data_IF_866284603591
#
_entry.id   IF_866284603591
#
_cell.length_a   1.000
_cell.length_b   1.000
_cell.length_c   1.000
_cell.angle_alpha   90.00
_cell.angle_beta   90.00
_cell.angle_gamma   90.00
#
_symmetry.space_group_name_H-M   'P 1'
#
loop_
_entity.id
_entity.type
_entity.pdbx_description
1 polymer ?
#
# COMPACT_ATOMS: atom_id res chain seq x y z
N UNK A 1 -46.04 58.10 35.65
CA UNK A 1 -46.20 56.47 35.58
C UNK A 1 -45.25 55.44 36.05
N UNK A 2 -45.74 54.41 36.31
CA UNK A 2 -45.03 52.92 36.78
C UNK A 2 -43.92 52.94 37.96
N UNK A 3 -44.43 52.38 38.32
CA UNK A 3 -44.43 51.73 40.07
C UNK A 3 -42.97 50.57 39.61
N UNK A 4 -41.93 50.15 40.63
CA UNK A 4 -41.54 49.03 40.91
C UNK A 4 -41.51 48.50 42.22
N UNK A 5 -42.42 48.02 42.62
CA UNK A 5 -42.24 47.52 44.30
C UNK A 5 -41.59 46.52 44.25
N UNK A 6 -40.25 45.87 44.95
CA UNK A 6 -39.89 45.12 45.25
C UNK A 6 -40.21 44.83 46.76
N UNK A 7 -40.76 43.97 46.80
CA UNK A 7 -41.08 43.00 48.39
C UNK A 7 -39.42 42.42 48.76
N UNK A 8 -39.34 42.82 50.46
CA UNK A 8 -38.38 42.47 51.72
C UNK A 8 -39.22 41.16 51.56
N UNK A 9 -38.25 40.01 51.03
CA UNK A 9 -38.57 38.83 51.18
C UNK A 9 -37.49 38.40 52.15
N UNK A 10 -38.22 37.88 53.40
CA UNK A 10 -37.50 37.32 54.33
C UNK A 10 -36.36 36.77 54.78
N UNK A 11 -36.00 37.06 56.10
CA UNK A 11 -34.71 36.64 56.33
C UNK A 11 -34.55 35.30 56.86
N UNK A 12 -34.14 34.61 55.79
CA UNK A 12 -33.55 32.74 56.24
C UNK A 12 -32.86 33.07 57.35
N UNK A 13 -33.46 32.50 58.89
CA UNK A 13 -33.27 32.43 59.69
C UNK A 13 -32.32 31.30 59.81
N UNK A 14 -30.72 31.64 59.91
CA UNK A 14 -30.01 30.23 60.06
C UNK A 14 -29.66 29.94 61.58
N UNK A 15 -29.94 28.91 61.57
CA UNK A 15 -29.98 28.51 63.00
C UNK A 15 -27.91 28.63 63.79
N UNK A 16 -28.07 29.54 64.34
CA UNK A 16 -27.32 30.16 65.37
C UNK A 16 -26.21 29.32 66.09
N UNK A 17 -25.24 28.87 65.60
CA UNK A 17 -24.42 27.87 66.01
C UNK A 17 -23.31 28.69 67.04
N UNK A 18 -23.45 29.09 68.25
CA UNK A 18 -22.48 29.59 69.22
C UNK A 18 -21.21 29.24 68.82
N UNK A 19 -20.67 30.66 68.62
CA UNK A 19 -19.31 30.73 68.54
C UNK A 19 -18.27 29.98 69.74
N UNK A 20 -17.93 29.22 69.80
CA UNK A 20 -17.10 28.60 70.86
C UNK A 20 -15.97 29.53 71.30
N UNK A 21 -15.74 29.94 72.29
CA UNK A 21 -14.68 31.39 72.39
C UNK A 21 -13.53 30.32 72.50
N UNK A 22 -12.17 31.77 72.19
CA UNK A 22 -10.88 30.89 72.03
C UNK A 22 -9.42 30.85 72.96
N UNK A 23 -9.12 29.49 72.79
CA UNK A 23 -8.33 29.14 73.24
C UNK A 23 -8.63 27.52 73.71
N UNK A 24 -7.59 26.88 73.35
CA UNK A 24 -6.72 25.53 73.35
C UNK A 24 -7.02 25.19 71.72
N UNK A 25 -6.02 25.12 71.12
CA UNK A 25 -5.95 24.96 69.67
C UNK A 25 -5.29 22.80 69.92
N UNK A 26 -6.24 22.44 70.22
CA UNK A 26 -5.70 20.81 70.47
C UNK A 26 -6.89 20.42 69.96
N UNK A 27 -6.83 19.73 68.93
CA UNK A 27 -8.17 18.89 68.25
C UNK A 27 -8.57 17.65 69.06
N UNK A 28 -9.80 18.17 69.88
CA UNK A 28 -10.18 17.06 70.94
C UNK A 28 -10.47 15.93 70.11
N UNK A 29 -9.87 14.63 69.53
CA UNK A 29 -9.94 13.46 68.76
C UNK A 29 -11.45 12.87 69.37
N UNK A 30 -11.79 13.33 70.71
CA UNK A 30 -12.73 12.07 71.51
C UNK A 30 -13.85 13.05 71.08
N UNK A 31 -14.18 14.31 70.58
CA UNK A 31 -14.74 15.24 70.72
C UNK A 31 -15.37 15.18 69.37
N UNK A 32 -14.65 15.00 67.86
CA UNK A 32 -14.73 14.33 66.96
C UNK A 32 -15.25 13.53 66.56
N UNK A 33 -14.75 12.25 67.66
CA UNK A 33 -15.53 11.05 67.46
C UNK A 33 -17.27 11.31 68.00
N UNK A 34 -17.26 11.78 68.84
CA UNK A 34 -18.84 12.16 68.88
C UNK A 34 -19.74 12.50 68.45
N UNK A 35 -19.27 13.70 67.50
CA UNK A 35 -19.65 13.97 66.08
C UNK A 35 -19.74 13.19 65.62
N UNK A 36 -19.10 12.86 64.82
CA UNK A 36 -19.20 11.94 64.13
C UNK A 36 -20.00 10.47 64.45
N UNK A 37 -19.85 9.95 65.59
CA UNK A 37 -21.09 9.09 66.16
C UNK A 37 -22.40 10.02 66.06
N UNK A 38 -22.95 10.83 66.38
CA UNK A 38 -24.56 11.39 66.46
C UNK A 38 -24.31 12.07 64.60
N UNK A 39 -23.59 12.02 63.92
CA UNK A 39 -23.65 12.33 62.29
C UNK A 39 -23.89 11.35 61.65
N UNK A 40 -23.77 10.05 62.05
CA UNK A 40 -23.37 8.57 61.56
C UNK A 40 -24.35 8.78 60.28
N UNK A 41 -25.89 8.45 60.49
CA UNK A 41 -26.91 8.40 59.10
C UNK A 41 -26.58 10.07 58.73
N UNK A 42 -26.01 11.21 58.79
CA UNK A 42 -26.20 11.90 57.60
C UNK A 42 -24.43 11.70 56.81
N UNK A 43 -23.55 11.37 57.66
CA UNK A 43 -22.35 10.80 56.81
C UNK A 43 -22.59 9.85 56.09
N UNK A 44 -23.37 8.75 56.56
CA UNK A 44 -23.97 7.34 55.52
C UNK A 44 -24.74 7.83 54.13
N UNK A 45 -25.53 8.83 54.85
CA UNK A 45 -26.41 9.47 53.63
C UNK A 45 -25.51 10.24 52.43
N UNK A 46 -24.56 11.30 52.67
CA UNK A 46 -23.69 11.94 51.46
C UNK A 46 -23.32 11.19 51.29
N UNK A 47 -22.45 9.61 51.84
CA UNK A 47 -21.20 9.11 51.25
C UNK A 47 -22.29 8.07 50.22
N UNK A 48 -23.70 8.30 50.69
CA UNK A 48 -24.72 7.31 49.97
C UNK A 48 -25.14 8.18 48.37
N UNK A 49 -24.86 9.44 48.73
CA UNK A 49 -25.37 10.53 47.87
C UNK A 49 -23.91 10.13 46.83
N UNK A 50 -23.40 10.41 47.17
CA UNK A 50 -21.82 10.59 46.18
C UNK A 50 -21.40 9.46 45.33
N UNK A 51 -21.65 8.11 46.17
CA UNK A 51 -21.99 7.04 45.41
C UNK A 51 -22.61 7.03 44.28
N UNK A 52 -23.97 7.16 44.28
CA UNK A 52 -24.92 7.16 43.47
C UNK A 52 -24.72 8.02 42.71
N UNK A 53 -23.80 9.42 43.02
CA UNK A 53 -24.03 10.81 41.90
C UNK A 53 -22.89 10.40 41.02
N UNK A 54 -21.51 9.77 41.73
CA UNK A 54 -20.39 8.66 40.94
C UNK A 54 -20.69 7.99 40.23
N UNK A 55 -21.38 6.49 39.86
CA UNK A 55 -22.18 5.87 39.21
C UNK A 55 -22.92 6.31 38.41
N UNK A 56 -24.02 7.11 38.49
CA UNK A 56 -24.52 7.41 37.11
C UNK A 56 -23.59 8.83 36.35
N UNK A 57 -22.58 9.35 36.96
CA UNK A 57 -21.59 10.07 36.05
C UNK A 57 -20.61 8.95 35.11
N UNK A 58 -20.36 7.96 36.47
CA UNK A 58 -19.51 6.59 35.25
C UNK A 58 -20.34 6.01 34.11
N UNK A 59 -21.58 5.99 34.38
CA UNK A 59 -22.17 5.68 33.22
C UNK A 59 -22.71 6.55 32.26
N UNK A 60 -22.76 7.76 32.26
CA UNK A 60 -22.93 9.02 31.42
C UNK A 60 -21.76 8.95 30.72
N UNK A 61 -20.51 8.55 31.04
CA UNK A 61 -19.61 8.89 30.08
C UNK A 61 -19.50 8.07 29.09
N UNK A 62 -19.22 8.59 27.47
CA UNK A 62 -19.40 7.76 26.35
C UNK A 62 -18.51 6.73 26.25
N UNK A 63 -18.69 5.35 26.42
CA UNK A 63 -18.28 4.43 26.28
C UNK A 63 -17.00 4.20 25.00
N UNK A 64 -16.28 3.84 24.46
CA UNK A 64 -15.04 4.03 23.83
C UNK A 64 -14.15 3.03 23.60
N UNK A 65 -14.54 2.23 22.07
CA UNK A 65 -13.80 0.96 22.60
C UNK A 65 -12.74 1.24 21.44
N UNK A 66 -11.18 0.78 21.09
CA UNK A 66 -10.12 0.76 20.38
C UNK A 66 -9.74 -0.75 20.00
N UNK A 67 -9.67 -1.19 18.92
CA UNK A 67 -9.76 -2.22 18.32
C UNK A 67 -8.17 -1.55 17.59
N UNK A 68 -7.23 -2.49 18.09
CA UNK A 68 -5.76 -2.39 17.91
C UNK A 68 -5.55 -4.16 16.70
N UNK A 69 -4.27 -3.25 15.91
CA UNK A 69 -3.76 -4.92 14.75
C UNK A 69 -2.19 -4.20 14.81
N UNK A 70 -1.36 -5.24 15.20
CA UNK A 70 -0.51 -4.90 14.79
C UNK A 70 0.46 -5.75 14.12
N UNK A 71 1.00 -5.24 12.89
CA UNK A 71 1.30 -5.57 11.43
C UNK A 71 2.76 -5.54 11.23
N UNK A 72 2.75 -6.71 10.91
CA UNK A 72 4.86 -6.99 10.14
C UNK A 72 5.03 -7.22 8.67
N UNK A 73 6.31 -6.47 8.29
CA UNK A 73 6.97 -7.06 7.30
C UNK A 73 6.53 -8.87 6.70
N UNK A 74 5.83 -8.72 5.62
CA UNK A 74 5.71 -10.01 4.97
C UNK A 74 6.78 -10.83 5.25
N UNK A 75 6.27 -12.07 5.47
CA UNK A 75 7.42 -13.64 5.57
C UNK A 75 7.18 -14.02 4.77
N UNK A 76 8.58 -14.92 4.11
CA UNK A 76 9.73 -15.41 3.23
C UNK A 76 8.05 -16.11 2.52
N UNK A 77 7.43 -17.28 3.04
CA UNK A 77 6.34 -17.85 2.88
C UNK A 77 5.01 -17.67 1.93
N UNK A 78 4.78 -16.49 2.56
CA UNK A 78 3.74 -15.58 2.38
C UNK A 78 4.00 -15.34 0.75
N UNK A 79 5.38 -14.79 0.31
CA UNK A 79 5.94 -14.33 -0.77
C UNK A 79 6.27 -15.20 -2.01
N UNK A 80 6.56 -16.72 -1.35
CA UNK A 80 6.46 -18.12 -2.27
C UNK A 80 5.45 -18.05 -3.96
N UNK A 81 4.43 -17.22 -3.60
CA UNK A 81 4.02 -17.89 -4.94
C UNK A 81 4.39 -16.95 -5.86
N UNK A 82 4.50 -15.66 -5.45
CA UNK A 82 5.12 -14.23 -6.19
C UNK A 82 6.47 -14.42 -6.81
N UNK A 83 6.88 -14.87 -5.85
CA UNK A 83 8.46 -15.71 -6.15
C UNK A 83 8.18 -16.41 -7.34
N UNK A 84 7.65 -17.28 -7.53
CA UNK A 84 7.51 -18.52 -8.40
C UNK A 84 7.14 -17.48 -9.53
N UNK A 85 5.97 -16.28 -9.46
CA UNK A 85 6.31 -15.71 -10.66
C UNK A 85 7.22 -14.80 -11.32
N UNK A 86 7.91 -14.62 -9.99
CA UNK A 86 9.18 -13.52 -10.73
C UNK A 86 10.00 -14.38 -11.46
N UNK A 87 10.30 -15.83 -10.77
CA UNK A 87 10.90 -16.63 -11.73
C UNK A 87 10.45 -16.78 -12.82
N UNK A 88 9.32 -17.41 -13.75
CA UNK A 88 8.77 -17.29 -14.79
C UNK A 88 8.99 -16.21 -15.60
N UNK A 89 9.07 -14.79 -14.98
CA UNK A 89 9.48 -13.35 -15.69
C UNK A 89 10.41 -13.41 -15.83
N UNK A 90 11.64 -14.16 -15.22
CA UNK A 90 13.04 -13.83 -14.95
C UNK A 90 13.21 -15.09 -16.14
N UNK A 91 13.05 -15.51 -16.34
CA UNK A 91 13.18 -16.73 -17.46
C UNK A 91 13.11 -15.83 -18.94
N UNK A 92 12.07 -15.10 -18.70
CA UNK A 92 11.78 -14.14 -20.06
C UNK A 92 12.21 -12.99 -19.80
N UNK A 93 13.94 -12.89 -19.23
CA UNK A 93 14.89 -11.91 -18.70
C UNK A 93 14.36 -10.94 -18.39
N UNK A 94 12.97 -10.87 -17.46
CA UNK A 94 12.37 -9.77 -17.28
C UNK A 94 13.06 -9.86 -15.09
N UNK A 95 14.01 -8.75 -15.24
CA UNK A 95 14.33 -8.91 -13.48
C UNK A 95 13.28 -8.12 -12.97
N UNK A 96 12.11 -8.52 -12.46
CA UNK A 96 11.47 -7.61 -11.64
C UNK A 96 11.66 -8.67 -10.23
N UNK A 97 12.11 -7.49 -9.30
CA UNK A 97 12.13 -7.98 -7.76
C UNK A 97 11.19 -7.09 -7.03
N UNK A 98 10.03 -7.20 -6.51
CA UNK A 98 9.29 -6.22 -5.27
C UNK A 98 10.21 -6.80 -4.14
N UNK A 99 10.45 -5.76 -3.42
CA UNK A 99 10.92 -5.83 -2.00
C UNK A 99 9.93 -6.21 -0.90
N UNK A 100 9.86 -7.26 -0.53
CA UNK A 100 9.24 -7.14 0.55
C UNK A 100 8.79 -6.00 1.87
N UNK A 101 10.00 -5.06 1.97
CA UNK A 101 10.32 -4.08 2.90
C UNK A 101 9.19 -3.00 2.19
N UNK A 102 9.69 -3.17 1.00
CA UNK A 102 9.01 -1.87 0.02
C UNK A 102 7.41 -1.70 -0.08
N UNK A 103 7.34 -3.10 -0.07
CA UNK A 103 4.98 -3.68 -0.26
C UNK A 103 4.62 -3.12 0.89
N UNK A 104 5.43 -3.49 1.81
CA UNK A 104 5.18 -3.26 3.54
C UNK A 104 5.07 -1.60 3.79
N UNK A 105 6.18 -0.46 3.42
CA UNK A 105 6.27 0.73 3.36
C UNK A 105 5.62 1.02 2.35
N UNK A 106 4.79 0.66 1.22
CA UNK A 106 3.90 1.21 0.56
C UNK A 106 2.13 1.06 1.36
N UNK A 107 2.24 -0.19 1.93
CA UNK A 107 1.00 -0.26 2.65
C UNK A 107 1.12 0.61 3.75
N UNK A 108 1.88 1.03 4.46
CA UNK A 108 1.89 1.95 5.29
C UNK A 108 1.42 3.48 5.06
N UNK A 109 2.23 3.39 3.85
CA UNK A 109 2.25 5.29 3.13
C UNK A 109 0.77 4.85 2.67
N UNK A 110 0.05 4.04 2.08
CA UNK A 110 -1.28 3.73 1.95
C UNK A 110 -2.30 4.19 3.06
N UNK A 111 -2.22 3.33 3.70
CA UNK A 111 -2.83 2.92 5.14
C UNK A 111 -3.18 4.96 5.81
N UNK A 112 -1.49 5.44 5.77
CA UNK A 112 -1.84 6.75 6.25
C UNK A 112 -2.36 7.93 5.30
N UNK A 113 -2.67 7.61 4.13
CA UNK A 113 -3.44 8.83 3.44
C UNK A 113 -4.44 8.79 3.64
N UNK A 114 -4.85 10.20 4.17
CA UNK A 114 -5.97 10.63 4.44
C UNK A 114 -6.69 10.36 2.97
N UNK A 115 -6.72 10.60 1.82
CA UNK A 115 -7.89 10.39 0.76
C UNK A 115 -8.35 9.04 0.29
N UNK A 116 -7.25 8.06 0.60
CA UNK A 116 -7.91 6.46 0.91
C UNK A 116 -9.19 6.16 1.84
N UNK A 117 -8.44 6.47 2.81
CA UNK A 117 -9.19 7.02 4.05
C UNK A 117 -10.26 7.59 3.87
N UNK A 118 -10.97 8.73 3.61
CA UNK A 118 -12.08 9.04 3.18
C UNK A 118 -12.67 8.05 2.06
N UNK A 119 -12.28 7.61 1.00
CA UNK A 119 -12.79 7.22 -0.19
C UNK A 119 -13.13 5.74 0.75
N UNK A 120 -12.62 4.70 1.32
CA UNK A 120 -12.90 3.85 2.29
C UNK A 120 -14.09 3.94 3.06
N UNK A 121 -13.75 4.90 3.57
CA UNK A 121 -15.37 6.06 4.45
C UNK A 121 -16.83 5.98 3.71
N UNK A 122 -16.32 6.53 2.42
CA UNK A 122 -17.27 6.89 1.86
C UNK A 122 -17.46 5.68 0.71
N UNK A 123 -17.08 4.59 0.21
CA UNK A 123 -17.33 3.55 -0.07
C UNK A 123 -18.03 2.73 0.46
N UNK A 124 -17.88 2.43 2.09
CA UNK A 124 -17.67 1.35 2.66
C UNK A 124 -19.79 1.78 2.99
N UNK A 125 -20.23 0.28 2.92
CA UNK A 125 -21.82 0.08 2.84
C UNK A 125 -22.17 0.00 4.67
N UNK A 126 -21.13 -0.34 4.95
CA UNK A 126 -21.29 -0.53 6.74
C UNK A 126 -21.29 0.37 7.05
N UNK A 127 -20.42 1.34 6.95
CA UNK A 127 -19.96 2.87 7.34
C UNK A 127 -21.16 3.84 6.84
N UNK A 128 -21.63 3.82 5.91
CA UNK A 128 -22.69 4.61 5.23
C UNK A 128 -23.81 4.34 5.97
N UNK A 129 -24.29 3.59 6.29
CA UNK A 129 -25.57 2.11 6.45
C UNK A 129 -25.68 3.08 8.14
N UNK A 130 -24.66 3.01 8.88
CA UNK A 130 -24.29 3.62 10.75
C UNK A 130 -24.49 5.06 10.07
N UNK A 131 -24.39 5.33 9.59
CA UNK A 131 -24.44 6.98 9.07
C UNK A 131 -25.68 7.35 8.40
N UNK A 132 -26.17 7.16 7.81
CA UNK A 132 -27.98 7.30 7.36
C UNK A 132 -28.57 7.08 8.33
N UNK A 133 -28.87 5.76 9.05
CA UNK A 133 -29.38 5.76 10.67
C UNK A 133 -29.56 6.62 11.42
N UNK A 134 -28.57 7.49 11.45
CA UNK A 134 -28.23 8.94 12.37
C UNK A 134 -28.83 10.05 11.48
N UNK A 135 -29.67 10.42 10.37
CA UNK A 135 -30.25 10.85 9.76
C UNK A 135 -29.34 12.52 9.57
N UNK A 136 -28.46 12.06 8.77
CA UNK A 136 -27.25 13.29 8.69
C UNK A 136 -27.32 13.49 7.51
N UNK A 137 -27.36 15.05 7.39
CA UNK A 137 -27.49 15.85 5.90
C UNK A 137 -26.37 15.43 5.07
N UNK A 138 -26.30 15.87 4.02
CA UNK A 138 -24.61 15.73 3.27
C UNK A 138 -23.50 16.32 4.05
N UNK A 139 -24.01 17.47 4.78
CA UNK A 139 -22.54 18.86 4.50
C UNK A 139 -22.08 17.78 5.59
N UNK A 140 -23.10 17.29 7.03
CA UNK A 140 -22.51 16.32 8.09
C UNK A 140 -21.94 15.29 7.80
N UNK A 141 -22.27 14.73 6.78
CA UNK A 141 -21.78 13.15 6.43
C UNK A 141 -20.41 13.95 6.18
N UNK A 142 -19.95 14.73 5.49
CA UNK A 142 -17.97 15.13 5.30
C UNK A 142 -17.48 15.62 6.94
N UNK A 143 -18.31 16.15 7.84
CA UNK A 143 -17.90 16.52 9.08
C UNK A 143 -18.02 15.25 9.90
N UNK A 144 -18.89 13.96 9.24
CA UNK A 144 -18.78 12.83 10.33
C UNK A 144 -17.27 11.91 9.82
N UNK A 145 -17.05 11.96 8.52
CA UNK A 145 -15.88 11.38 8.10
C UNK A 145 -14.84 11.97 8.60
N UNK A 146 -14.54 13.05 8.51
CA UNK A 146 -13.31 13.95 9.30
C UNK A 146 -13.42 13.28 10.20
N UNK A 147 -14.37 13.32 11.08
CA UNK A 147 -14.46 13.36 12.77
C UNK A 147 -13.71 11.66 13.14
N UNK A 148 -14.47 10.24 12.09
CA UNK A 148 -13.67 8.90 12.25
C UNK A 148 -12.14 8.84 11.78
N UNK A 149 -11.95 9.94 10.72
CA UNK A 149 -10.53 9.96 10.43
C UNK A 149 -9.80 10.39 11.64
N UNK A 150 -10.14 10.95 12.54
CA UNK A 150 -9.19 11.31 13.77
C UNK A 150 -8.91 10.16 14.86
N UNK A 151 -10.09 9.26 14.08
CA UNK A 151 -9.75 8.17 15.49
C UNK A 151 -9.15 6.88 14.78
N UNK A 152 -9.00 6.91 13.68
CA UNK A 152 -7.83 6.73 12.75
C UNK A 152 -6.41 6.39 12.93
N UNK A 153 -5.59 5.77 13.55
CA UNK A 153 -4.17 6.00 13.90
C UNK A 153 -2.84 5.06 12.86
N UNK A 154 -2.01 5.28 12.75
CA UNK A 154 -0.90 4.39 12.67
C UNK A 154 0.30 4.72 13.05
N UNK A 155 0.96 3.98 14.46
CA UNK A 155 2.13 4.08 15.29
C UNK A 155 3.11 2.88 14.81
N UNK A 156 4.22 3.87 14.62
CA UNK A 156 5.49 2.79 14.76
C UNK A 156 5.65 2.51 16.19
N UNK A 157 5.50 1.20 16.17
CA UNK A 157 6.17 0.55 17.61
C UNK A 157 7.69 0.93 18.09
N UNK A 158 8.55 1.02 17.12
CA UNK A 158 9.81 1.46 17.59
C UNK A 158 10.95 2.94 17.57
N UNK A 159 9.69 4.06 17.11
CA UNK A 159 10.09 5.16 17.21
C UNK A 159 9.90 5.68 18.60
N UNK A 160 9.15 5.28 19.48
CA UNK A 160 9.24 5.72 20.62
C UNK A 160 10.33 4.72 21.89
N UNK A 161 11.18 3.56 21.38
CA UNK A 161 12.23 3.16 21.68
C UNK A 161 13.50 3.22 22.13
N UNK A 162 14.13 3.71 23.16
CA UNK A 162 15.51 4.58 23.05
C UNK A 162 16.35 3.89 22.35
N UNK A 163 17.15 4.74 21.07
CA UNK A 163 18.21 4.01 20.07
C UNK A 163 19.23 3.17 20.59
N UNK A 164 18.93 2.73 21.82
CA UNK A 164 20.04 1.66 22.56
C UNK A 164 19.84 -0.10 21.82
N UNK A 165 18.04 0.11 21.90
CA UNK A 165 17.18 -1.11 21.41
C UNK A 165 17.29 -1.23 20.44
N UNK A 166 17.84 -1.06 19.45
CA UNK A 166 16.96 -1.81 17.79
C UNK A 166 16.21 -2.94 18.24
N UNK A 167 14.84 -2.85 18.05
CA UNK A 167 13.93 -3.89 18.30
C UNK A 167 14.39 -4.70 16.79
N UNK A 168 13.67 -6.31 17.66
CA UNK A 168 14.06 -7.52 17.12
C UNK A 168 13.55 -7.60 15.34
N UNK A 169 12.15 -6.86 14.83
CA UNK A 169 11.63 -6.81 13.74
C UNK A 169 11.28 -5.08 13.89
N UNK A 170 10.63 -4.75 12.26
CA UNK A 170 9.68 -3.87 12.32
C UNK A 170 8.15 -4.21 12.78
N UNK A 171 7.63 -3.72 13.70
CA UNK A 171 5.83 -3.67 13.59
C UNK A 171 5.85 -2.22 13.48
N UNK A 172 4.16 -1.89 13.04
CA UNK A 172 3.26 -1.38 13.48
C UNK A 172 2.03 -1.26 13.96
N UNK A 173 1.47 -0.23 15.29
CA UNK A 173 0.20 -0.67 15.82
C UNK A 173 -0.83 0.53 15.04
N UNK A 174 -1.67 -0.53 14.34
CA UNK A 174 -3.03 0.45 13.66
C UNK A 174 -3.45 -0.03 14.49
N UNK A 175 -4.65 1.26 15.12
CA UNK A 175 -5.71 1.35 15.66
C UNK A 175 -6.56 2.20 15.39
N UNK A 176 -8.04 1.86 15.42
CA UNK A 176 -9.05 2.93 15.73
C UNK A 176 -10.45 2.36 16.70
N UNK A 177 -10.81 4.10 16.98
CA UNK A 177 -11.43 3.96 18.03
C UNK A 177 -13.04 4.37 17.54
N UNK A 178 -14.12 3.58 18.17
CA UNK A 178 -15.58 3.66 17.87
C UNK A 178 -16.36 3.44 18.97
N UNK A 179 -17.52 3.93 19.19
CA UNK A 179 -18.83 3.72 19.88
C UNK A 179 -19.03 2.07 20.41
N UNK A 180 -19.30 1.36 19.61
CA UNK A 180 -18.82 -0.34 19.44
C UNK A 180 -17.69 -1.28 19.66
N UNK A 181 -17.75 -1.91 19.97
CA UNK A 181 -15.90 -2.47 20.08
C UNK A 181 -16.53 -3.76 18.70
N UNK A 182 -17.68 -4.19 18.27
CA UNK A 182 -17.76 -4.85 16.90
C UNK A 182 -17.98 -3.57 15.89
N UNK A 183 -18.44 -2.50 15.29
CA UNK A 183 -17.62 -1.44 14.68
C UNK A 183 -16.11 -0.95 14.71
N UNK A 184 -15.80 -1.35 15.69
CA UNK A 184 -14.43 -0.92 15.90
C UNK A 184 -13.04 -1.76 14.78
N UNK A 185 -13.60 -3.09 15.35
CA UNK A 185 -13.13 -4.22 14.68
C UNK A 185 -13.32 -4.37 13.62
N UNK A 186 -15.08 -4.52 12.71
CA UNK A 186 -14.93 -4.30 11.57
C UNK A 186 -14.37 -3.23 10.71
N UNK A 187 -14.48 -1.95 10.98
CA UNK A 187 -13.97 -1.04 10.15
C UNK A 187 -12.24 -1.23 10.35
N UNK A 188 -11.75 -1.42 10.99
CA UNK A 188 -10.47 -1.30 11.23
C UNK A 188 -9.70 -2.85 10.75
N UNK A 189 -10.48 -3.96 10.26
CA UNK A 189 -10.41 -4.89 9.86
C UNK A 189 -10.45 -4.44 8.02
N UNK A 190 -11.93 -4.19 7.55
CA UNK A 190 -12.25 -3.70 6.44
C UNK A 190 -11.16 -2.84 5.96
N UNK A 191 -10.56 -2.06 6.06
CA UNK A 191 -9.82 -0.76 5.90
C UNK A 191 -8.43 -1.46 5.51
N UNK A 192 -8.21 -2.64 6.81
CA UNK A 192 -6.48 -3.51 6.09
C UNK A 192 -6.91 -4.03 5.05
N UNK A 193 -8.17 -4.12 5.06
CA UNK A 193 -8.32 -5.52 3.61
C UNK A 193 -8.17 -4.46 2.41
N UNK A 194 -8.73 -3.43 2.38
CA UNK A 194 -9.22 -2.63 1.25
C UNK A 194 -7.72 -2.14 1.03
N UNK A 195 -6.97 -1.17 1.92
CA UNK A 195 -5.26 -1.04 1.66
C UNK A 195 -4.25 -2.29 0.86
N UNK A 196 -4.76 -2.96 1.02
CA UNK A 196 -4.04 -4.65 0.97
C UNK A 196 -4.35 -4.69 -0.52
N UNK A 197 -5.69 -4.91 -0.99
CA UNK A 197 -6.14 -4.93 -1.96
C UNK A 197 -5.38 -4.14 -2.71
N UNK A 198 -5.95 -2.48 -2.58
CA UNK A 198 -4.85 -1.76 -3.63
C UNK A 198 -3.40 -1.56 -3.69
N UNK A 199 -2.57 -2.12 -2.34
CA UNK A 199 -1.19 -2.73 -2.51
C UNK A 199 -0.80 -3.62 -3.64
N UNK A 200 -1.88 -4.56 -3.55
CA UNK A 200 -1.63 -5.80 -4.26
C UNK A 200 -1.89 -5.64 -5.95
N UNK A 201 -3.01 -4.62 -5.93
CA UNK A 201 -3.51 -4.01 -7.37
C UNK A 201 -2.43 -3.07 -7.97
N UNK A 202 -2.02 -2.21 -7.68
CA UNK A 202 -0.56 -1.53 -8.21
C UNK A 202 0.57 -2.22 -8.45
N UNK A 203 1.16 -2.93 -7.39
CA UNK A 203 2.26 -4.18 -7.34
C UNK A 203 2.05 -4.86 -9.19
N UNK A 204 0.87 -5.56 -9.25
CA UNK A 204 0.72 -6.33 -10.00
C UNK A 204 0.67 -5.72 -11.56
N UNK A 205 0.15 -4.22 -11.29
CA UNK A 205 0.34 -2.96 -12.43
C UNK A 205 1.17 -2.49 -12.91
N UNK A 206 2.03 -2.72 -11.63
CA UNK A 206 3.51 -2.04 -12.81
C UNK A 206 4.20 -3.47 -12.89
N UNK A 207 3.93 -4.57 -12.66
CA UNK A 207 5.03 -5.58 -13.27
C UNK A 207 4.53 -5.58 -15.03
N UNK A 208 2.90 -5.38 -14.56
CA UNK A 208 2.04 -5.82 -15.99
C UNK A 208 2.61 -4.12 -16.95
N UNK A 209 2.93 -3.15 -16.54
CA UNK A 209 3.75 -2.02 -17.49
C UNK A 209 5.14 -2.73 -17.90
N UNK A 210 5.87 -3.23 -16.95
CA UNK A 210 7.42 -3.17 -17.14
C UNK A 210 7.47 -4.58 -18.16
N UNK A 211 6.73 -5.74 -17.91
CA UNK A 211 6.38 -6.88 -19.07
C UNK A 211 6.01 -5.96 -20.37
N UNK A 212 5.06 -5.12 -20.85
CA UNK A 212 4.61 -4.71 -21.72
C UNK A 212 5.70 -3.68 -22.39
N UNK A 213 6.32 -3.05 -21.65
CA UNK A 213 7.66 -2.46 -22.03
C UNK A 213 8.74 -3.08 -22.78
N UNK A 214 8.98 -4.47 -21.80
CA UNK A 214 9.83 -4.69 -22.34
C UNK A 214 9.34 -5.47 -23.74
N UNK A 215 8.17 -6.14 -23.84
CA UNK A 215 7.69 -6.90 -25.12
C UNK A 215 7.74 -5.75 -26.32
N UNK A 216 7.36 -4.83 -26.08
CA UNK A 216 7.19 -4.14 -27.32
C UNK A 216 9.00 -3.64 -27.55
N UNK A 217 9.59 -3.57 -26.78
CA UNK A 217 11.41 -3.52 -26.84
C UNK A 217 11.85 -4.41 -27.95
N UNK A 218 11.44 -5.39 -26.97
CA UNK A 218 11.91 -6.65 -28.05
C UNK A 218 11.86 -7.02 -29.15
N UNK A 219 10.16 -6.70 -29.66
CA UNK A 219 9.55 -6.56 -30.50
C UNK A 219 10.38 -5.70 -31.96
N UNK A 220 10.71 -4.55 -31.36
CA UNK A 220 11.32 -3.55 -31.77
C UNK A 220 12.39 -3.83 -32.45
N UNK A 221 13.57 -4.79 -31.39
CA UNK A 221 14.69 -5.38 -31.38
C UNK A 221 14.93 -6.06 -32.72
N UNK A 222 13.78 -7.07 -32.56
CA UNK A 222 13.46 -8.05 -33.61
C UNK A 222 13.27 -7.69 -34.85
N UNK A 223 12.42 -6.65 -35.00
CA UNK A 223 12.48 -6.07 -36.63
C UNK A 223 13.77 -5.26 -36.74
N UNK A 224 13.85 -5.10 -36.18
CA UNK A 224 15.86 -4.27 -36.54
C UNK A 224 16.61 -4.92 -36.28
N UNK A 225 16.66 -6.27 -36.02
CA UNK A 225 17.85 -7.37 -36.56
C UNK A 225 17.33 -7.41 -37.95
N UNK A 226 15.86 -7.98 -37.96
CA UNK A 226 15.59 -8.85 -39.30
C UNK A 226 15.59 -8.29 -40.55
N UNK A 227 15.43 -6.63 -40.17
CA UNK A 227 15.63 -5.66 -41.57
C UNK A 227 17.46 -4.84 -41.77
N UNK A 228 18.10 -5.68 -41.16
CA UNK A 228 19.83 -5.40 -41.21
C UNK A 228 20.31 -6.57 -41.79
N UNK A 229 19.44 -7.70 -41.31
CA UNK A 229 19.95 -9.24 -41.97
C UNK A 229 19.12 -8.79 -43.39
N UNK A 230 18.29 -8.59 -43.95
CA UNK A 230 17.74 -8.35 -45.00
C UNK A 230 18.15 -7.41 -45.58
N UNK A 231 19.13 -5.81 -45.28
CA UNK A 231 19.62 -4.81 -45.52
C UNK A 231 21.04 -5.99 -46.51
N UNK A 232 21.80 -6.97 -45.09
CA UNK A 232 23.20 -7.17 -45.49
C UNK A 232 22.59 -7.96 -46.52
N UNK A 233 21.83 -8.56 -46.71
CA UNK A 233 21.68 -10.03 -47.50
C UNK A 233 21.08 -9.31 -48.77
N UNK A 234 20.86 -8.18 -49.19
CA UNK A 234 20.69 -7.42 -50.81
C UNK A 234 21.65 -6.54 -50.75
N UNK A 235 22.66 -6.11 -50.08
CA UNK A 235 24.16 -5.82 -50.05
C UNK A 235 25.05 -7.22 -50.86
N UNK A 236 25.25 -8.39 -50.17
CA UNK A 236 25.72 -9.51 -50.57
C UNK A 236 25.41 -9.80 -52.12
N UNK A 237 24.14 -9.96 -51.94
CA UNK A 237 23.34 -10.12 -53.66
C UNK A 237 23.91 -8.98 -54.71
N UNK A 238 23.56 -8.01 -54.39
CA UNK A 238 24.23 -6.97 -55.39
C UNK A 238 25.97 -6.84 -55.48
N UNK A 239 26.80 -7.44 -54.80
CA UNK A 239 28.16 -7.44 -54.68
C UNK A 239 28.40 -8.74 -55.39
N UNK A 240 27.65 -9.56 -55.16
CA UNK A 240 27.33 -11.00 -56.25
C UNK A 240 27.50 -11.13 -57.41
N UNK A 241 26.05 -10.01 -57.66
CA UNK A 241 25.40 -9.59 -59.20
C UNK A 241 26.77 -9.23 -60.05
N UNK A 242 27.08 -7.67 -59.51
CA UNK A 242 28.29 -7.14 -59.62
C UNK A 242 29.50 -7.79 -60.43
N UNK A 243 30.23 -8.61 -59.06
CA UNK A 243 31.26 -9.66 -59.76
C UNK A 243 30.79 -10.49 -60.44
N UNK A 244 29.36 -11.05 -61.06
CA UNK A 244 29.28 -11.81 -62.48
C UNK A 244 28.95 -11.19 -63.90
N UNK A 245 28.57 -9.71 -63.54
CA UNK A 245 28.65 -8.48 -64.56
C UNK A 245 29.22 -8.28 -64.93
N UNK A 246 30.50 -7.81 -64.18
CA UNK A 246 31.90 -7.57 -64.70
C UNK A 246 32.23 -8.42 -65.76
N UNK A 247 32.29 -8.31 -66.96
CA UNK A 247 32.75 -9.38 -68.16
C UNK A 247 34.31 -9.22 -67.87
N UNK A 248 34.78 -10.56 -68.06
CA UNK A 248 35.72 -11.05 -68.51
C UNK A 248 36.60 -10.01 -69.55
N UNK A 249 37.11 -8.99 -68.73
CA UNK A 249 38.19 -8.06 -69.67
C UNK A 249 39.59 -8.33 -69.53
N UNK A 250 40.07 -9.26 -69.56
CA UNK A 250 41.28 -10.07 -69.91
C UNK A 250 41.48 -10.56 -70.61
N UNK A 251 41.17 -9.89 -71.72
CA UNK A 251 41.95 -10.04 -73.35
C UNK A 251 42.47 -8.91 -73.66
N UNK A 252 43.85 -8.20 -74.41
CA UNK A 252 44.93 -8.78 -74.40
C UNK A 252 46.59 -8.09 -74.25
N UNK A 253 46.98 -8.62 -73.43
CA UNK A 253 48.13 -7.86 -73.86
C UNK A 253 49.68 -8.01 -73.18
N UNK A 254 50.14 -9.52 -72.86
CA UNK A 254 51.72 -9.71 -72.74
C UNK A 254 52.62 -9.25 -71.65
N UNK A 255 53.49 -9.99 -71.15
CA UNK A 255 53.90 -10.86 -70.17
C UNK A 255 54.98 -10.11 -69.57
N UNK A 256 54.15 -9.59 -67.50
CA UNK A 256 55.35 -9.73 -66.61
C UNK A 256 55.06 -10.92 -65.46
N UNK A 257 56.42 -11.87 -65.37
CA UNK A 257 56.31 -12.90 -63.85
C UNK A 257 56.02 -12.14 -63.01
N UNK A 258 55.08 -12.21 -62.13
CA UNK A 258 55.00 -12.49 -60.79
C UNK A 258 54.15 -13.11 -60.29
N UNK A 259 55.62 -14.04 -59.95
CA UNK A 259 55.26 -15.28 -58.81
C UNK A 259 53.86 -15.21 -57.35
N UNK A 260 53.06 -15.61 -57.39
CA UNK A 260 51.81 -15.90 -56.25
C UNK A 260 51.42 -17.47 -56.50
N UNK A 261 51.67 -18.24 -55.31
CA UNK A 261 51.84 -19.57 -54.92
C UNK A 261 50.25 -19.52 -55.27
N UNK A 262 50.08 -20.69 -56.33
CA UNK A 262 48.28 -21.32 -56.21
C UNK A 262 47.89 -22.28 -54.83
N UNK A 263 46.93 -21.38 -54.08
CA UNK A 263 45.96 -22.66 -53.53
C UNK A 263 45.29 -23.38 -54.37
N UNK A 264 45.58 -24.73 -54.61
CA UNK A 264 44.76 -25.33 -55.55
C UNK A 264 42.95 -25.28 -54.65
N UNK A 265 41.93 -24.66 -55.06
CA UNK A 265 40.57 -24.66 -55.11
C UNK A 265 40.02 -25.09 -56.50
N UNK A 266 39.50 -26.20 -56.43
CA UNK A 266 39.16 -26.91 -57.56
C UNK A 266 37.66 -26.41 -58.06
N UNK A 267 37.67 -25.39 -58.86
CA UNK A 267 36.23 -25.05 -59.63
C UNK A 267 34.88 -25.80 -59.83
N UNK A 268 34.83 -27.16 -59.69
CA UNK A 268 33.86 -28.07 -59.94
C UNK A 268 33.03 -28.25 -58.38
N UNK A 269 33.66 -27.27 -57.12
CA UNK A 269 32.45 -27.48 -55.67
C UNK A 269 31.83 -26.21 -55.76
N UNK A 270 31.93 -25.15 -56.36
CA UNK A 270 30.95 -24.37 -56.46
C UNK A 270 29.63 -24.54 -57.36
N UNK A 271 30.06 -24.93 -58.20
CA UNK A 271 28.79 -25.47 -59.55
C UNK A 271 27.87 -26.34 -58.44
N UNK A 272 28.47 -27.11 -57.98
CA UNK A 272 27.69 -28.34 -57.23
C UNK A 272 26.63 -27.44 -56.01
N UNK A 273 27.60 -26.29 -55.20
CA UNK A 273 27.07 -25.75 -54.11
C UNK A 273 25.58 -24.99 -54.60
N UNK A 274 26.08 -24.31 -55.91
CA UNK A 274 25.18 -23.25 -56.18
C UNK A 274 23.62 -24.63 -56.44
N UNK A 275 23.79 -25.41 -57.19
CA UNK A 275 22.70 -26.20 -57.58
C UNK A 275 21.72 -26.69 -56.41
N UNK A 276 22.74 -27.44 -55.28
CA UNK A 276 22.32 -27.79 -54.34
C UNK A 276 21.15 -26.48 -53.16
N UNK A 277 21.69 -25.64 -53.40
CA UNK A 277 21.02 -23.61 -52.63
C UNK A 277 19.83 -23.66 -53.58
N UNK A 278 20.12 -23.84 -54.55
CA UNK A 278 18.52 -23.59 -55.74
C UNK A 278 17.46 -24.52 -55.19
N UNK A 279 18.02 -25.79 -55.01
CA UNK A 279 16.92 -26.91 -55.13
C UNK A 279 16.69 -26.92 -53.47
N UNK A 280 17.37 -26.27 -52.49
CA UNK A 280 16.92 -26.42 -51.09
C UNK A 280 15.98 -25.24 -50.78
N UNK A 281 16.37 -24.01 -51.63
CA UNK A 281 15.31 -22.59 -51.59
C UNK A 281 14.03 -22.93 -51.96
N UNK A 282 13.64 -23.61 -53.27
CA UNK A 282 12.40 -23.96 -53.76
C UNK A 282 11.79 -25.08 -52.60
N UNK A 283 12.21 -25.89 -52.13
CA UNK A 283 11.86 -26.87 -51.13
C UNK A 283 11.27 -26.28 -49.96
N UNK A 284 11.79 -25.39 -49.30
CA UNK A 284 11.32 -24.43 -48.28
C UNK A 284 10.23 -23.39 -48.79
N UNK A 285 9.78 -22.80 -50.00
CA UNK A 285 9.25 -22.27 -50.66
C UNK A 285 7.78 -22.90 -50.86
N UNK A 286 7.83 -24.45 -50.93
CA UNK A 286 7.25 -25.55 -51.32
C UNK A 286 5.90 -25.54 -49.49
N UNK A 287 7.09 -25.80 -48.82
CA UNK A 287 6.67 -26.03 -47.28
C UNK A 287 5.73 -24.58 -46.87
N UNK A 288 5.98 -23.96 -46.96
CA UNK A 288 5.64 -22.56 -46.51
C UNK A 288 4.23 -22.56 -47.20
N UNK A 289 4.20 -22.65 -48.42
CA UNK A 289 3.09 -22.86 -48.78
C UNK A 289 1.56 -23.69 -48.41
N UNK A 290 2.26 -24.79 -47.92
CA UNK A 290 1.44 -25.99 -47.85
C UNK A 290 0.89 -26.03 -46.22
N UNK A 291 1.69 -24.81 -45.43
CA UNK A 291 1.73 -24.75 -43.80
C UNK A 291 0.47 -23.53 -43.65
N UNK A 292 -0.35 -22.82 -44.67
CA UNK A 292 -0.90 -22.10 -44.71
C UNK A 292 -2.52 -22.44 -45.47
N UNK A 293 -2.92 -23.77 -45.82
CA UNK A 293 -4.25 -23.81 -45.75
C UNK A 293 -4.25 -25.02 -44.52
#
# INVERSE_FOLDING_TARGET
MSSLNIKQGSEAHFPEYPLASPSNNEIDLLNLIEVLWRAKKTVMAVVFAFACAGLLISFILPQKWTSAAVVTPPEPVQWQELEKTFTKLRVLDLDIKIDRTEAFNLFIKKFQSVSLLEEYLRSSPYVMDQLKEAKIDPLDLHRAIVALREKMKAVDDNASKKKDESALYTSWTLSFTAPTSEEAQKVLAGYIDYISALVVKESIENVRNKLEIKTQFEKKNWLRIALKRKINLMQTFSASIIHLTLPTRQELKSPYTVMVRPLKMTPISLFLSVQTVLNANWKLKKQSLTLRN
#
